data_IF_983310037618
#
_entry.id   IF_983310037618
#
_cell.length_a   1.000
_cell.length_b   1.000
_cell.length_c   1.000
_cell.angle_alpha   90.00
_cell.angle_beta   90.00
_cell.angle_gamma   90.00
#
_symmetry.space_group_name_H-M   'P 1'
#
loop_
_entity.id
_entity.type
_entity.pdbx_description
1 polymer ?
#
# COMPACT_ATOMS: atom_id res chain seq x y z
N UNK A 1 19.19 -43.35 -11.80
CA UNK A 1 19.10 -42.32 -10.69
C UNK A 1 19.81 -40.86 -11.57
N UNK A 2 19.17 -39.88 -12.18
CA UNK A 2 20.02 -38.88 -12.98
C UNK A 2 18.97 -37.92 -13.26
N UNK A 3 18.79 -36.40 -12.54
CA UNK A 3 18.21 -35.44 -13.36
C UNK A 3 16.77 -35.45 -12.46
N UNK A 4 16.76 -34.55 -11.10
CA UNK A 4 15.46 -33.86 -10.58
C UNK A 4 16.42 -32.57 -10.43
N UNK A 5 17.90 -32.29 -10.63
CA UNK A 5 18.50 -31.05 -10.07
C UNK A 5 18.37 -30.02 -10.73
N UNK A 6 17.59 -30.29 -12.14
CA UNK A 6 17.18 -28.86 -12.96
C UNK A 6 16.09 -28.38 -12.34
N UNK A 7 15.15 -29.04 -12.08
CA UNK A 7 13.80 -28.64 -11.29
C UNK A 7 14.00 -28.06 -10.04
N UNK A 8 14.37 -28.76 -9.17
CA UNK A 8 15.12 -27.76 -7.88
C UNK A 8 15.81 -26.77 -7.57
N UNK A 9 17.32 -26.47 -8.95
CA UNK A 9 17.97 -25.47 -8.80
C UNK A 9 16.50 -24.03 -9.27
N UNK A 10 15.72 -24.30 -10.38
CA UNK A 10 14.54 -23.10 -11.20
C UNK A 10 13.81 -23.29 -9.92
N UNK A 11 12.92 -23.96 -9.19
CA UNK A 11 12.51 -24.04 -7.77
C UNK A 11 13.02 -22.84 -6.70
N UNK A 12 14.49 -23.04 -6.52
CA UNK A 12 15.27 -22.20 -5.76
C UNK A 12 15.65 -20.69 -6.60
N UNK A 13 15.81 -20.67 -7.29
CA UNK A 13 16.31 -19.97 -8.24
C UNK A 13 14.77 -18.92 -8.48
N UNK A 14 13.75 -19.02 -8.31
CA UNK A 14 12.11 -18.53 -9.05
C UNK A 14 12.03 -17.76 -7.34
N UNK A 15 12.26 -18.68 -6.13
CA UNK A 15 12.00 -18.28 -4.97
C UNK A 15 12.74 -16.95 -4.79
N UNK A 16 14.26 -17.16 -5.06
CA UNK A 16 14.76 -15.57 -4.75
C UNK A 16 14.67 -14.33 -5.80
N UNK A 17 14.10 -14.86 -7.20
CA UNK A 17 14.11 -14.16 -8.14
C UNK A 17 12.89 -13.26 -7.47
N UNK A 18 11.74 -13.81 -6.97
CA UNK A 18 10.47 -13.38 -6.76
C UNK A 18 10.20 -12.24 -5.41
N UNK A 19 11.57 -12.93 -4.65
CA UNK A 19 11.54 -12.08 -3.06
C UNK A 19 11.06 -10.72 -2.98
N UNK A 20 11.51 -9.94 -3.47
CA UNK A 20 11.09 -8.90 -3.93
C UNK A 20 10.92 -8.15 -5.10
N UNK A 21 9.79 -7.50 -5.27
CA UNK A 21 9.55 -6.34 -6.31
C UNK A 21 9.66 -5.26 -5.53
N UNK A 22 10.21 -4.26 -6.44
CA UNK A 22 10.78 -3.12 -6.82
C UNK A 22 10.69 -2.42 -8.15
N UNK A 23 9.96 -1.45 -8.13
CA UNK A 23 9.65 -0.63 -9.25
C UNK A 23 9.71 0.94 -8.82
N UNK A 24 10.36 1.77 -9.60
CA UNK A 24 9.70 3.10 -9.37
C UNK A 24 8.56 3.45 -10.23
N UNK A 25 7.37 3.39 -9.16
CA UNK A 25 5.52 3.67 -9.58
C UNK A 25 5.47 4.44 -10.73
N UNK A 26 6.54 6.08 -10.69
CA UNK A 26 6.13 6.70 -11.84
C UNK A 26 6.87 6.63 -13.15
N UNK A 27 7.41 5.15 -13.39
CA UNK A 27 7.88 4.55 -14.87
C UNK A 27 7.50 3.50 -14.81
N UNK A 28 6.53 2.71 -14.00
CA UNK A 28 5.95 1.64 -14.46
C UNK A 28 4.37 1.12 -15.32
N UNK A 29 4.53 0.96 -16.06
CA UNK A 29 3.48 0.42 -17.64
C UNK A 29 2.75 -0.36 -16.60
N UNK A 30 1.08 -0.22 -17.39
CA UNK A 30 0.03 -1.62 -16.79
C UNK A 30 0.69 -2.96 -17.06
N UNK A 31 1.08 -2.69 -18.13
CA UNK A 31 1.82 -4.50 -19.11
C UNK A 31 2.58 -4.58 -17.88
N UNK A 32 3.59 -4.12 -17.49
CA UNK A 32 4.39 -4.77 -16.02
C UNK A 32 3.57 -5.62 -14.88
N UNK A 33 2.77 -4.77 -14.52
CA UNK A 33 1.65 -5.04 -13.54
C UNK A 33 0.77 -6.62 -13.55
N UNK A 34 0.30 -6.25 -14.97
CA UNK A 34 -0.33 -7.23 -15.59
C UNK A 34 0.29 -8.50 -15.96
N UNK A 35 1.47 -8.41 -16.21
CA UNK A 35 2.52 -9.71 -17.05
C UNK A 35 2.58 -10.42 -15.46
N UNK A 36 3.14 -9.45 -14.29
CA UNK A 36 3.30 -9.98 -13.04
C UNK A 36 2.60 -10.64 -12.38
N UNK A 37 1.21 -10.30 -12.89
CA UNK A 37 -0.55 -10.87 -12.10
C UNK A 37 -0.40 -11.81 -12.57
N UNK A 38 -0.38 -12.20 -14.14
CA UNK A 38 -0.29 -13.45 -14.05
C UNK A 38 -0.14 -14.62 -14.07
N UNK A 39 1.30 -14.60 -13.66
CA UNK A 39 1.87 -15.88 -12.78
C UNK A 39 1.63 -15.91 -11.12
N UNK A 40 1.68 -14.91 -10.32
CA UNK A 40 0.96 -14.73 -9.06
C UNK A 40 -0.42 -15.13 -8.71
N UNK A 41 -1.53 -14.82 -9.54
CA UNK A 41 -2.78 -15.11 -9.86
C UNK A 41 -3.07 -16.46 -9.94
N UNK A 42 -2.14 -17.10 -10.58
CA UNK A 42 -2.81 -18.58 -11.10
C UNK A 42 -2.21 -19.53 -10.17
N UNK A 43 -0.85 -19.04 -9.65
CA UNK A 43 0.75 -20.38 -8.66
C UNK A 43 0.95 -19.58 -7.37
N UNK A 44 0.26 -20.22 -6.13
CA UNK A 44 -0.01 -19.58 -4.97
C UNK A 44 1.78 -19.96 -4.56
N UNK A 45 2.17 -21.02 -5.41
CA UNK A 45 3.75 -21.10 -4.65
C UNK A 45 4.64 -19.73 -5.35
N UNK A 46 4.40 -18.95 -6.54
CA UNK A 46 5.25 -17.49 -6.63
C UNK A 46 4.62 -16.48 -5.81
N UNK A 47 2.78 -16.56 -5.70
CA UNK A 47 2.41 -15.48 -4.71
C UNK A 47 3.24 -15.48 -2.94
N UNK A 48 3.27 -17.05 -2.98
CA UNK A 48 4.05 -17.30 -1.50
C UNK A 48 5.36 -16.90 -1.46
N UNK A 49 6.48 -16.78 -2.30
CA UNK A 49 7.61 -16.65 -3.15
C UNK A 49 7.95 -14.89 -2.57
N UNK A 50 7.04 -14.14 -2.81
CA UNK A 50 7.11 -12.56 -2.67
C UNK A 50 6.79 -12.35 -1.28
N UNK A 51 7.93 -11.55 -0.70
CA UNK A 51 8.16 -11.12 0.50
C UNK A 51 8.15 -9.67 0.82
N UNK A 52 8.73 -9.11 -0.13
CA UNK A 52 8.51 -7.42 -0.36
C UNK A 52 8.18 -6.73 -1.23
N UNK A 53 7.57 -6.05 -1.31
CA UNK A 53 7.04 -5.20 -1.62
C UNK A 53 7.34 -3.66 -2.28
N UNK A 54 7.88 -3.16 -2.71
CA UNK A 54 8.14 -1.03 -2.83
C UNK A 54 7.81 -0.79 -4.07
N UNK A 55 6.64 0.12 -4.36
CA UNK A 55 6.25 0.90 -5.25
C UNK A 55 5.96 2.15 -4.67
N UNK A 56 6.95 2.85 -4.62
CA UNK A 56 7.20 4.57 -4.35
C UNK A 56 8.06 4.96 -5.77
N UNK A 57 7.43 6.33 -6.17
CA UNK A 57 8.28 7.05 -6.71
C UNK A 57 9.28 7.54 -6.69
N UNK A 58 10.55 7.58 -7.17
CA UNK A 58 12.26 8.26 -7.05
C UNK A 58 11.65 9.62 -7.23
N UNK A 59 10.76 10.32 -8.00
CA UNK A 59 11.03 11.49 -8.55
C UNK A 59 10.40 12.42 -7.74
N UNK A 60 11.24 13.52 -7.23
CA UNK A 60 10.84 14.42 -6.41
C UNK A 60 9.59 15.55 -7.29
N UNK A 61 7.96 14.97 -7.03
CA UNK A 61 7.13 15.55 -8.03
C UNK A 61 6.94 17.08 -7.24
N UNK A 62 6.97 18.21 -8.35
CA UNK A 62 6.07 18.79 -8.12
C UNK A 62 5.13 18.81 -7.70
N UNK A 63 4.44 20.14 -6.62
CA UNK A 63 3.24 19.98 -6.08
C UNK A 63 1.80 20.02 -7.10
N UNK A 64 0.50 19.47 -6.93
CA UNK A 64 -0.48 19.44 -8.06
C UNK A 64 -1.12 20.04 -8.08
N UNK A 65 -0.25 21.06 -9.33
CA UNK A 65 -1.18 22.21 -9.83
C UNK A 65 -2.36 21.28 -11.08
N UNK A 66 -3.73 21.84 -10.71
CA UNK A 66 -4.91 21.18 -11.33
C UNK A 66 -4.54 20.77 -12.94
N UNK A 67 -3.85 21.97 -13.46
CA UNK A 67 -3.63 22.26 -14.88
C UNK A 67 -2.99 21.45 -15.99
N UNK A 68 -1.54 20.85 -15.30
CA UNK A 68 -0.11 20.47 -16.25
C UNK A 68 0.13 19.38 -15.74
N UNK A 69 0.00 18.49 -14.76
CA UNK A 69 0.57 17.41 -14.68
C UNK A 69 -0.21 15.93 -14.19
N UNK A 70 -1.49 15.78 -13.90
CA UNK A 70 -1.89 14.56 -13.76
C UNK A 70 -2.83 13.99 -15.30
N UNK A 71 -3.13 14.79 -15.96
CA UNK A 71 -3.28 13.90 -17.20
C UNK A 71 -1.64 12.91 -17.73
N UNK A 72 -0.55 13.66 -17.81
CA UNK A 72 0.39 13.19 -18.09
C UNK A 72 0.92 12.21 -17.49
N UNK A 73 0.71 11.93 -16.59
CA UNK A 73 0.85 10.49 -15.78
C UNK A 73 0.29 9.48 -15.65
N UNK A 74 -0.88 9.31 -16.42
CA UNK A 74 -1.49 8.14 -16.40
C UNK A 74 -2.22 7.98 -17.60
N UNK A 75 -2.12 9.21 -18.89
CA UNK A 75 -2.56 9.08 -20.11
C UNK A 75 -2.21 8.24 -20.82
N UNK A 76 -0.69 8.08 -20.76
CA UNK A 76 0.29 7.29 -21.63
C UNK A 76 0.41 6.26 -21.17
N UNK A 77 -0.02 5.83 -20.01
CA UNK A 77 0.15 4.28 -18.99
C UNK A 77 -1.19 3.09 -18.92
N UNK A 78 -2.14 3.89 -19.39
CA UNK A 78 -3.45 2.89 -19.52
C UNK A 78 -3.89 2.92 -21.06
N UNK A 79 -3.05 3.30 -22.00
CA UNK A 79 -3.27 2.96 -23.04
C UNK A 79 -2.46 1.57 -23.62
N UNK A 80 -2.47 0.61 -22.94
CA UNK A 80 -2.05 -0.98 -23.10
C UNK A 80 -4.01 -1.82 -22.78
N UNK A 81 -4.24 -1.79 -24.43
CA UNK A 81 -5.03 -2.78 -24.51
C UNK A 81 -5.57 -3.92 -23.68
N UNK A 82 -6.49 -3.87 -22.63
CA UNK A 82 -6.45 -4.88 -21.65
C UNK A 82 -6.48 -6.49 -22.36
N UNK A 83 -7.23 -5.89 -24.24
CA UNK A 83 -7.36 -7.05 -24.64
C UNK A 83 -6.31 -8.43 -24.79
N UNK A 84 -5.17 -7.75 -24.85
CA UNK A 84 -3.77 -8.99 -24.33
C UNK A 84 -3.83 -9.81 -22.94
N UNK A 85 -4.56 -9.23 -22.66
CA UNK A 85 -4.83 -9.87 -20.61
C UNK A 85 -6.19 -10.29 -20.22
N UNK A 86 -6.95 -10.20 -21.07
CA UNK A 86 -8.46 -10.57 -20.71
C UNK A 86 -8.60 -11.53 -20.03
N UNK A 87 -7.78 -12.90 -19.71
CA UNK A 87 -7.66 -13.54 -18.95
C UNK A 87 -7.29 -13.05 -17.54
N UNK A 88 -5.82 -12.15 -17.10
CA UNK A 88 -5.90 -11.28 -16.30
C UNK A 88 -6.84 -10.84 -15.38
N UNK A 89 -7.90 -9.98 -15.93
CA UNK A 89 -8.92 -8.88 -15.82
C UNK A 89 -10.07 -9.65 -15.48
N UNK A 90 -10.16 -10.65 -15.99
CA UNK A 90 -11.41 -12.33 -15.96
C UNK A 90 -11.01 -12.37 -14.23
N UNK A 91 -9.63 -12.98 -13.96
CA UNK A 91 -9.43 -13.64 -12.70
C UNK A 91 -9.45 -12.78 -11.76
N UNK A 92 -8.82 -11.37 -11.72
CA UNK A 92 -9.08 -10.45 -11.14
C UNK A 92 -10.34 -10.02 -10.79
N UNK A 93 -11.53 -9.89 -11.58
CA UNK A 93 -12.94 -10.45 -11.47
C UNK A 93 -13.16 -11.15 -10.58
N UNK A 94 -12.91 -12.32 -10.92
CA UNK A 94 -13.46 -13.46 -10.43
C UNK A 94 -12.90 -13.45 -8.70
N UNK A 95 -11.59 -13.08 -8.50
CA UNK A 95 -11.20 -12.78 -7.01
C UNK A 95 -12.24 -11.55 -6.31
N UNK A 96 -12.68 -10.71 -6.60
CA UNK A 96 -13.50 -10.13 -6.34
C UNK A 96 -14.76 -10.51 -5.81
N UNK A 97 -15.65 -11.16 -6.66
CA UNK A 97 -16.55 -11.97 -6.86
C UNK A 97 -16.48 -12.80 -5.84
N UNK A 98 -15.77 -14.10 -5.70
CA UNK A 98 -15.10 -15.01 -4.90
C UNK A 98 -15.01 -14.70 -3.47
N UNK A 99 -14.13 -13.67 -3.52
CA UNK A 99 -13.90 -12.87 -2.01
C UNK A 99 -15.52 -11.96 -1.69
N UNK A 100 -16.14 -12.07 -2.49
CA UNK A 100 -17.12 -10.66 -2.00
C UNK A 100 -17.17 -9.43 -1.79
N UNK A 101 -16.28 -8.67 -2.36
CA UNK A 101 -15.67 -7.12 -2.09
C UNK A 101 -17.30 -6.32 -1.78
N UNK A 102 -17.17 -5.44 -0.93
CA UNK A 102 -17.85 -4.35 -1.44
C UNK A 102 -17.77 -3.95 -2.00
N UNK A 103 -18.91 -3.07 -2.69
CA UNK A 103 -18.73 -2.41 -3.79
C UNK A 103 -18.45 -3.09 -5.00
N UNK A 104 -18.95 -4.29 -5.52
CA UNK A 104 -17.73 -4.86 -6.44
C UNK A 104 -17.66 -4.94 -7.51
N UNK A 105 -18.93 -3.75 -8.01
CA UNK A 105 -19.05 -2.98 -9.36
C UNK A 105 -17.83 -1.98 -9.59
N UNK A 106 -17.72 -1.30 -8.70
CA UNK A 106 -16.60 -0.50 -8.74
C UNK A 106 -15.07 -0.84 -9.11
N UNK A 107 -14.75 -1.97 -8.18
CA UNK A 107 -13.63 -3.10 -8.31
C UNK A 107 -13.88 -3.46 -9.49
N UNK A 108 -14.44 -4.27 -10.33
CA UNK A 108 -14.79 -4.76 -11.63
C UNK A 108 -14.47 -3.30 -12.87
N UNK A 109 -15.51 -2.57 -12.44
CA UNK A 109 -15.52 -1.27 -13.28
C UNK A 109 -13.83 -0.98 -13.57
N UNK A 110 -13.32 -0.73 -12.94
CA UNK A 110 -11.83 -0.33 -12.19
C UNK A 110 -10.50 -0.95 -13.24
N UNK A 111 -10.71 -2.73 -12.73
CA UNK A 111 -10.44 -3.50 -13.26
C UNK A 111 -10.46 -3.47 -14.82
N UNK A 112 -11.44 -3.52 -15.32
CA UNK A 112 -11.89 -3.23 -16.76
C UNK A 112 -11.06 -1.98 -17.51
N UNK A 113 -11.32 -0.41 -16.55
CA UNK A 113 -11.08 0.06 -17.10
C UNK A 113 -9.42 0.64 -17.16
N UNK A 114 -8.68 -0.42 -17.04
CA UNK A 114 -6.82 -0.65 -16.61
C UNK A 114 -6.70 0.11 -15.32
N UNK A 115 -7.30 0.02 -14.42
CA UNK A 115 -6.58 0.64 -12.99
C UNK A 115 -5.38 -0.12 -12.74
N UNK A 116 -4.50 0.68 -12.85
CA UNK A 116 -3.02 0.02 -12.25
C UNK A 116 -3.16 -0.46 -10.64
N UNK A 117 -4.16 1.16 -9.84
CA UNK A 117 -4.30 0.85 -8.74
C UNK A 117 -5.03 -0.39 -7.93
N UNK A 118 -5.78 -0.67 -8.47
CA UNK A 118 -6.55 -1.64 -8.84
C UNK A 118 -6.20 -2.83 -8.96
N UNK A 119 -5.56 -3.04 -10.05
CA UNK A 119 -4.56 -5.19 -10.52
C UNK A 119 -3.56 -4.99 -8.82
N UNK A 120 -3.18 -3.51 -8.41
CA UNK A 120 -2.02 -3.83 -7.80
C UNK A 120 -2.87 -4.24 -6.31
N UNK A 121 -4.35 -3.96 -6.07
CA UNK A 121 -4.65 -4.08 -4.94
C UNK A 121 -5.04 -5.37 -5.06
N UNK A 122 -5.57 -6.32 -6.39
CA UNK A 122 -5.73 -7.40 -5.98
C UNK A 122 -4.41 -8.47 -6.25
N UNK A 123 -3.56 -7.85 -6.30
CA UNK A 123 -1.93 -8.82 -6.81
C UNK A 123 -1.95 -9.05 -5.31
N UNK A 124 -1.69 -7.87 -4.55
CA UNK A 124 -1.89 -7.31 -3.00
C UNK A 124 -2.45 -8.59 -2.45
N UNK A 125 -2.97 -8.69 -2.54
CA UNK A 125 -4.72 -9.26 -2.06
C UNK A 125 -4.27 -10.58 -1.84
N UNK A 126 -3.22 -11.41 -2.76
CA UNK A 126 -3.04 -12.79 -2.57
C UNK A 126 -1.30 -13.32 -2.27
N UNK A 127 -0.83 -11.98 -1.80
CA UNK A 127 0.46 -12.18 -0.90
C UNK A 127 0.46 -12.54 0.58
N UNK A 128 0.21 -14.02 0.57
CA UNK A 128 0.26 -14.27 2.49
C UNK A 128 1.43 -14.27 2.58
N UNK A 129 2.30 -14.25 1.99
CA UNK A 129 3.80 -14.12 3.17
C UNK A 129 4.39 -12.61 3.44
N UNK A 130 3.79 -11.70 2.27
CA UNK A 130 4.14 -10.64 2.24
C UNK A 130 4.81 -9.95 3.92
N UNK A 131 6.10 -9.78 3.90
CA UNK A 131 6.98 -8.82 5.11
C UNK A 131 6.90 -7.66 5.65
N UNK A 132 7.61 -6.60 3.67
CA UNK A 132 7.17 -5.38 4.39
C UNK A 132 6.52 -5.21 2.45
N UNK A 133 6.14 -4.09 2.84
CA UNK A 133 5.38 -3.26 2.03
C UNK A 133 5.46 -1.97 1.78
N UNK A 134 5.75 -1.41 0.10
CA UNK A 134 5.87 0.59 0.53
C UNK A 134 4.83 0.49 -0.76
N UNK A 135 4.04 1.77 -0.40
CA UNK A 135 3.11 2.49 -1.73
C UNK A 135 3.07 3.53 -1.52
N UNK A 136 3.53 4.05 -2.71
CA UNK A 136 3.42 5.88 -3.36
C UNK A 136 2.25 6.40 -2.55
N UNK A 137 2.28 7.47 -2.28
CA UNK A 137 1.02 8.57 -2.10
C UNK A 137 0.31 8.21 -2.96
N UNK A 138 0.19 8.16 -4.36
CA UNK A 138 -0.79 8.44 -5.15
C UNK A 138 -1.98 7.19 -4.90
N UNK A 139 -1.36 6.13 -4.33
CA UNK A 139 -2.33 5.17 -3.80
C UNK A 139 -3.41 5.77 -2.61
N UNK A 140 -2.83 6.31 -1.79
CA UNK A 140 -3.99 6.88 -0.62
C UNK A 140 -4.74 7.71 -1.60
N UNK A 141 -3.86 8.90 -2.66
CA UNK A 141 -4.99 9.77 -2.55
C UNK A 141 -5.97 8.89 -4.29
N UNK A 142 -5.89 8.24 -4.84
CA UNK A 142 -6.36 8.08 -6.26
C UNK A 142 -7.54 7.44 -6.24
N UNK A 143 -7.30 6.50 -4.88
CA UNK A 143 -8.83 5.40 -4.72
C UNK A 143 -8.33 4.58 -3.47
N UNK A 144 -7.94 4.24 -2.85
CA UNK A 144 -7.60 3.99 -1.37
C UNK A 144 -7.29 2.66 -1.18
N UNK A 145 -7.74 1.96 -2.82
CA UNK A 145 -7.95 0.01 -2.96
C UNK A 145 -7.31 -0.65 -2.42
N UNK A 146 -5.75 -0.74 -2.01
CA UNK A 146 -4.92 -1.36 -0.72
C UNK A 146 -5.41 -1.21 0.52
N UNK A 147 -6.34 -0.34 0.74
CA UNK A 147 -6.94 -0.02 2.27
C UNK A 147 -8.02 -0.18 2.23
N UNK A 148 -9.00 -0.54 1.47
CA UNK A 148 -9.74 -0.60 1.35
C UNK A 148 -10.37 -1.89 0.95
N UNK A 149 -9.05 -2.85 0.51
CA UNK A 149 -9.00 -3.92 0.54
C UNK A 149 -8.66 -4.85 1.86
N UNK A 150 -7.68 -4.41 2.56
CA UNK A 150 -7.20 -4.77 3.79
C UNK A 150 -8.70 -4.89 4.50
N UNK A 151 -9.09 -3.92 4.36
CA UNK A 151 -10.41 -3.33 5.21
C UNK A 151 -11.40 -4.56 5.24
N UNK A 152 -11.71 -5.24 4.02
CA UNK A 152 -12.64 -6.34 3.74
C UNK A 152 -12.14 -7.55 4.40
N UNK A 153 -10.66 -7.51 3.82
CA UNK A 153 -9.89 -9.08 4.15
C UNK A 153 -9.67 -8.99 5.83
N UNK A 154 -9.82 -8.28 6.88
CA UNK A 154 -10.14 -8.35 8.16
C UNK A 154 -11.29 -8.12 8.78
N UNK A 155 -12.35 -7.98 8.39
CA UNK A 155 -13.10 -7.48 8.78
C UNK A 155 -14.22 -7.99 8.63
N UNK A 156 -14.23 -8.76 7.17
CA UNK A 156 -16.02 -8.86 6.05
C UNK A 156 -15.66 -10.04 5.34
N UNK A 157 -14.34 -10.20 4.82
CA UNK A 157 -14.00 -11.34 3.73
C UNK A 157 -14.04 -12.71 4.72
N UNK A 158 -14.25 -13.91 4.49
CA UNK A 158 -14.01 -15.19 4.63
C UNK A 158 -12.77 -15.41 4.70
N UNK A 159 -12.46 -15.97 5.41
CA UNK A 159 -11.14 -16.74 6.71
C UNK A 159 -10.19 -16.97 5.53
N UNK A 160 -9.19 -16.95 4.76
CA UNK A 160 -8.14 -17.86 3.94
C UNK A 160 -8.43 -17.25 2.34
N UNK A 161 -9.24 -16.16 2.21
CA UNK A 161 -9.88 -15.80 1.10
C UNK A 161 -8.93 -14.81 0.70
N UNK A 162 -8.49 -13.99 0.92
CA UNK A 162 -7.40 -12.92 0.78
C UNK A 162 -6.54 -13.02 2.64
N UNK A 163 -5.25 -12.19 1.64
CA UNK A 163 -4.18 -11.63 2.62
C UNK A 163 -4.71 -11.20 3.92
N UNK A 164 -4.64 -11.37 4.65
CA UNK A 164 -4.49 -10.79 5.87
C UNK A 164 -3.39 -10.06 6.37
N UNK A 165 -2.48 -10.22 5.63
CA UNK A 165 -0.88 -10.22 5.96
C UNK A 165 -0.60 -10.31 6.81
N UNK A 166 -0.08 -11.90 7.74
CA UNK A 166 -0.06 -12.72 9.13
C UNK A 166 1.84 -12.52 9.33
N UNK A 167 2.10 -12.32 8.13
CA UNK A 167 3.85 -12.09 8.37
C UNK A 167 3.96 -10.65 8.13
N UNK A 168 3.27 -9.34 7.92
CA UNK A 168 3.64 -7.59 7.28
C UNK A 168 4.05 -6.98 8.62
N UNK A 169 5.30 -6.92 8.46
CA UNK A 169 5.86 -6.06 9.94
C UNK A 169 6.10 -4.58 9.53
N UNK A 170 6.16 -4.17 8.15
CA UNK A 170 6.83 -2.98 7.83
C UNK A 170 5.82 -2.56 6.83
N UNK A 171 5.18 -1.29 7.22
CA UNK A 171 4.28 -1.12 5.96
C UNK A 171 4.59 0.81 5.81
N UNK A 172 4.82 1.47 4.95
CA UNK A 172 5.01 2.24 4.24
C UNK A 172 3.48 2.85 3.14
N UNK A 173 2.75 3.39 3.74
CA UNK A 173 1.41 4.07 3.16
C UNK A 173 1.30 5.40 2.29
N UNK A 174 2.45 5.89 1.61
CA UNK A 174 2.39 7.13 1.35
C UNK A 174 3.29 8.21 1.64
N UNK A 175 3.97 8.10 2.79
CA UNK A 175 4.61 8.73 3.34
C UNK A 175 5.40 9.55 2.49
N UNK A 176 5.58 9.43 1.00
CA UNK A 176 6.40 10.33 0.34
C UNK A 176 5.66 10.99 -0.33
N UNK A 177 4.64 11.91 -0.08
CA UNK A 177 3.70 12.78 -0.13
C UNK A 177 4.42 14.11 -0.31
N UNK A 178 4.32 15.10 -1.82
CA UNK A 178 5.04 16.19 -1.57
C UNK A 178 4.70 16.40 -0.49
N UNK A 179 5.87 18.27 -0.14
CA UNK A 179 5.37 19.01 0.15
C UNK A 179 4.86 20.58 -0.09
N UNK A 180 3.74 21.34 0.55
CA UNK A 180 3.37 21.90 -0.07
C UNK A 180 4.50 23.44 -0.46
N UNK A 181 4.34 24.02 -1.49
CA UNK A 181 5.49 25.03 -2.15
C UNK A 181 5.23 26.41 -1.49
N UNK A 182 4.00 26.47 -1.06
CA UNK A 182 3.37 27.61 -0.14
C UNK A 182 2.01 27.18 0.71
N UNK A 183 1.81 27.75 2.10
CA UNK A 183 0.55 27.73 2.53
C UNK A 183 -0.66 28.79 1.87
N UNK A 184 0.09 29.85 1.52
CA UNK A 184 -1.10 30.67 1.03
C UNK A 184 -1.73 30.42 -0.20
N UNK A 185 -1.31 29.63 -1.07
CA UNK A 185 -1.72 29.25 -2.06
C UNK A 185 -2.68 28.16 -1.89
N UNK A 186 -3.37 27.71 -1.08
CA UNK A 186 -4.41 26.19 -0.79
C UNK A 186 -5.78 26.79 -1.64
N UNK A 187 -5.66 26.13 -3.13
CA UNK A 187 -6.98 26.46 -3.61
C UNK A 187 -8.04 25.73 -2.90
N UNK A 188 -9.08 26.40 -3.64
CA UNK A 188 -10.68 26.42 -2.68
C UNK A 188 -11.27 25.45 -2.74
N UNK A 189 -11.01 24.74 -3.34
CA UNK A 189 -11.14 22.60 -3.14
C UNK A 189 -10.14 21.96 -2.04
N UNK A 190 -9.00 22.12 -1.33
CA UNK A 190 -8.40 21.48 -0.62
C UNK A 190 -8.66 21.29 0.49
N UNK A 191 -8.58 20.63 1.64
CA UNK A 191 -8.35 20.70 3.10
C UNK A 191 -6.52 20.63 3.10
N UNK A 192 -6.27 21.56 4.06
CA UNK A 192 -5.12 22.56 3.95
C UNK A 192 -3.95 22.03 2.88
N UNK A 193 -4.61 22.36 2.03
CA UNK A 193 -3.48 22.10 0.31
C UNK A 193 -3.53 20.64 -0.03
N UNK A 194 -4.51 19.90 0.41
CA UNK A 194 -4.26 17.76 0.36
C UNK A 194 -6.03 17.66 -0.48
N UNK A 195 -5.24 17.03 -1.37
CA UNK A 195 -6.81 16.16 -2.25
C UNK A 195 -7.63 15.11 -1.37
N UNK A 196 -8.58 15.28 -1.12
CA UNK A 196 -9.62 14.14 -0.66
C UNK A 196 -9.09 12.69 -0.80
N UNK A 197 -8.96 11.98 -0.07
CA UNK A 197 -8.93 10.41 -0.11
C UNK A 197 -10.30 9.73 0.12
N UNK A 198 -10.53 8.00 0.07
CA UNK A 198 -11.41 7.68 0.64
C UNK A 198 -10.87 7.63 1.93
N UNK A 199 -11.94 7.65 3.11
CA UNK A 199 -11.32 7.63 4.26
C UNK A 199 -11.23 6.47 4.95
N UNK A 200 -12.15 5.45 4.95
CA UNK A 200 -12.51 4.36 4.76
C UNK A 200 -11.18 3.45 4.95
N UNK A 201 -10.32 4.07 3.98
CA UNK A 201 -8.71 3.00 3.87
C UNK A 201 -7.68 2.77 4.98
N UNK A 202 -8.00 3.58 5.90
CA UNK A 202 -6.99 4.14 6.75
C UNK A 202 -7.20 2.59 8.27
N UNK A 203 -8.13 2.58 8.82
CA UNK A 203 -8.42 2.30 9.92
C UNK A 203 -7.65 0.74 9.92
N UNK A 204 -7.74 -0.60 8.22
CA UNK A 204 -7.23 -1.81 8.45
C UNK A 204 -5.58 -1.75 8.81
N UNK A 205 -5.19 -1.04 8.36
CA UNK A 205 -3.44 -0.82 8.80
C UNK A 205 -3.31 -1.04 10.06
N UNK A 206 -3.74 -0.11 10.72
CA UNK A 206 -3.85 -0.57 12.30
C UNK A 206 -4.04 -2.18 13.00
N UNK A 207 -4.64 -2.74 12.89
CA UNK A 207 -5.21 -3.72 12.89
C UNK A 207 -4.36 -5.00 12.29
N UNK A 208 -3.62 -5.16 11.74
CA UNK A 208 -2.40 -5.90 11.13
C UNK A 208 -2.02 -6.98 12.46
N UNK A 209 -1.76 -8.13 12.15
CA UNK A 209 -1.52 -9.08 13.01
C UNK A 209 0.15 -8.52 13.26
N UNK A 210 0.73 -8.70 12.14
CA UNK A 210 2.23 -8.83 13.04
C UNK A 210 3.09 -7.23 12.12
N UNK A 211 2.35 -6.13 12.73
CA UNK A 211 2.82 -5.12 12.27
C UNK A 211 3.82 -4.52 13.45
N UNK A 212 4.76 -4.00 12.78
CA UNK A 212 5.95 -3.23 13.85
C UNK A 212 6.08 -2.13 13.45
N UNK A 213 6.28 -1.44 12.16
CA UNK A 213 6.53 -0.23 11.66
C UNK A 213 5.49 0.76 11.33
N UNK A 214 4.85 1.47 10.97
CA UNK A 214 3.68 2.14 10.23
C UNK A 214 4.11 3.75 9.75
N UNK A 215 4.74 3.96 8.49
CA UNK A 215 4.58 5.08 8.16
C UNK A 215 3.49 5.00 7.55
N UNK A 216 3.11 6.37 7.35
CA UNK A 216 1.26 7.11 6.65
C UNK A 216 0.90 8.00 6.85
N UNK A 217 0.32 8.42 5.40
CA UNK A 217 -0.23 9.48 5.05
C UNK A 217 -1.45 9.79 5.63
N UNK A 218 -1.99 10.15 6.66
CA UNK A 218 -3.16 9.86 7.52
C UNK A 218 -4.38 11.19 7.32
N UNK A 219 -5.22 11.21 6.71
CA UNK A 219 -5.85 12.14 6.19
C UNK A 219 -7.34 12.11 7.22
N UNK A 220 -7.86 10.77 7.46
CA UNK A 220 -9.02 10.74 8.13
C UNK A 220 -8.14 9.10 9.22
N UNK A 221 -9.42 9.32 10.38
CA UNK A 221 -8.89 8.99 11.55
C UNK A 221 -9.74 8.26 12.25
N UNK A 222 -10.86 9.11 11.81
CA UNK A 222 -12.35 8.68 12.38
C UNK A 222 -13.07 7.36 12.93
N UNK A 223 -12.78 6.50 12.09
CA UNK A 223 -12.82 4.70 12.14
C UNK A 223 -12.08 4.14 12.92
N UNK A 224 -10.57 4.81 13.01
CA UNK A 224 -9.76 4.18 14.22
C UNK A 224 -10.68 4.19 15.58
N UNK A 225 -11.13 5.64 15.71
CA UNK A 225 -11.50 6.04 16.77
C UNK A 225 -12.79 5.71 17.46
N UNK A 226 -13.57 5.77 16.91
CA UNK A 226 -15.12 4.92 17.01
C UNK A 226 -14.76 3.60 17.00
N UNK A 227 -13.97 2.29 16.68
CA UNK A 227 -13.39 1.24 16.77
C UNK A 227 -13.23 0.64 18.21
N UNK A 228 -14.06 -0.26 18.85
CA UNK A 228 -13.86 -0.36 20.32
C UNK A 228 -13.04 -1.83 20.57
N UNK A 229 -13.16 -2.35 19.24
CA UNK A 229 -12.09 -3.88 19.25
C UNK A 229 -10.98 -3.31 19.95
N UNK A 230 -10.44 -4.76 20.95
CA UNK A 230 -9.42 -4.81 21.62
C UNK A 230 -8.62 -4.59 20.24
N UNK A 231 -7.29 -3.87 20.08
CA UNK A 231 -6.87 -3.02 19.21
C UNK A 231 -5.44 -4.01 19.65
N UNK A 232 -4.73 -4.72 18.15
CA UNK A 232 -3.37 -5.90 18.26
C UNK A 232 -2.65 -4.36 18.17
N UNK A 233 -2.52 -3.07 18.84
CA UNK A 233 -2.20 -1.92 19.16
C UNK A 233 -0.36 -1.95 19.79
N UNK A 234 -0.44 -3.21 20.58
CA UNK A 234 0.58 -3.13 21.45
C UNK A 234 1.52 -3.55 20.54
N UNK A 235 1.21 -4.09 19.40
CA UNK A 235 2.52 -5.06 18.69
C UNK A 235 3.34 -3.86 17.87
N UNK A 236 2.96 -2.51 17.65
CA UNK A 236 3.17 -1.26 16.71
C UNK A 236 4.73 -0.49 17.55
N UNK A 237 5.77 -0.65 17.16
CA UNK A 237 6.68 -0.06 17.91
C UNK A 237 6.95 1.08 17.29
N UNK A 238 6.29 1.60 15.85
CA UNK A 238 6.93 2.55 15.29
C UNK A 238 5.88 3.15 14.63
N UNK A 239 5.29 3.99 14.74
CA UNK A 239 4.57 5.28 14.06
C UNK A 239 5.23 6.43 13.27
N UNK A 240 5.28 6.58 12.01
CA UNK A 240 5.50 8.11 11.72
C UNK A 240 3.96 8.38 10.69
N UNK A 241 3.51 9.83 11.48
CA UNK A 241 2.32 10.25 10.51
C UNK A 241 3.12 10.82 9.68
N UNK A 242 3.45 10.97 8.55
CA UNK A 242 3.71 11.83 7.27
C UNK A 242 2.80 13.04 6.97
N UNK A 243 2.60 14.33 6.70
CA UNK A 243 2.08 15.32 6.69
C UNK A 243 0.65 15.45 7.27
N UNK A 244 0.16 14.91 8.43
CA UNK A 244 -1.27 14.36 8.29
C UNK A 244 -1.74 15.45 8.71
N UNK A 245 -3.34 15.20 7.82
CA UNK A 245 -4.49 16.44 7.90
C UNK A 245 -5.17 16.39 9.31
N UNK A 246 -5.15 14.71 10.04
CA UNK A 246 -5.93 15.07 11.09
C UNK A 246 -5.72 16.19 11.99
N UNK A 247 -6.41 16.20 13.12
CA UNK A 247 -6.24 17.35 14.29
C UNK A 247 -5.10 16.85 15.33
N UNK A 248 -4.29 17.47 15.89
CA UNK A 248 -3.24 17.33 16.85
C UNK A 248 -4.09 17.05 17.76
N UNK A 249 -5.48 17.02 18.11
CA UNK A 249 -6.02 15.92 19.33
C UNK A 249 -6.31 14.71 18.73
N UNK A 250 -6.21 14.54 17.59
CA UNK A 250 -6.77 13.34 17.46
C UNK A 250 -5.13 12.25 17.16
N UNK A 251 -4.17 13.08 16.46
CA UNK A 251 -2.71 12.70 16.49
C UNK A 251 -2.20 11.97 17.74
N UNK A 252 -2.41 13.08 18.72
CA UNK A 252 -2.25 12.66 20.66
C UNK A 252 -2.78 11.28 21.14
N UNK A 253 -4.23 11.03 20.73
CA UNK A 253 -5.15 10.02 20.89
C UNK A 253 -4.78 8.65 20.61
N UNK A 254 -4.37 8.53 19.37
CA UNK A 254 -3.94 7.50 18.71
C UNK A 254 -2.60 7.27 19.17
N UNK A 255 -1.61 8.27 19.42
CA UNK A 255 0.11 7.90 19.87
C UNK A 255 -0.44 7.21 22.00
N UNK A 256 -1.37 7.45 22.81
CA UNK A 256 -1.57 7.17 23.41
C UNK A 256 -2.26 6.00 23.39
N UNK A 257 -3.06 5.40 22.41
CA UNK A 257 -4.08 4.11 22.27
C UNK A 257 -2.75 3.12 21.84
N UNK A 258 -1.93 3.34 21.34
CA UNK A 258 -0.75 2.92 20.63
C UNK A 258 0.44 2.58 22.07
N UNK A 259 0.01 3.20 23.01
CA UNK A 259 0.75 3.00 24.36
C UNK A 259 2.60 3.20 23.89
N UNK A 260 2.52 4.00 22.63
CA UNK A 260 3.93 4.57 22.38
C UNK A 260 4.35 5.67 23.24
N UNK A 261 3.82 6.35 24.42
CA UNK A 261 4.26 7.30 25.47
C UNK A 261 4.66 6.62 26.62
N UNK A 262 4.70 5.41 26.41
CA UNK A 262 5.20 4.26 27.98
C UNK A 262 6.29 5.17 28.75
N UNK A 263 7.73 5.74 27.61
CA UNK A 263 8.29 5.96 28.26
C UNK A 263 9.00 8.23 28.38
N UNK A 264 8.40 8.53 29.65
CA UNK A 264 8.34 9.61 30.07
C UNK A 264 9.67 10.88 29.19
N UNK A 265 9.98 10.14 27.98
CA UNK A 265 10.59 10.95 27.56
C UNK A 265 10.04 10.81 26.04
N UNK A 266 9.91 12.27 25.48
CA UNK A 266 9.53 12.18 23.98
C UNK A 266 10.95 11.60 23.39
N UNK A 267 10.50 10.54 22.52
CA UNK A 267 11.40 10.14 21.43
C UNK A 267 11.26 11.34 20.21
N UNK A 268 12.41 12.13 20.11
CA UNK A 268 12.19 13.75 19.18
C UNK A 268 11.70 13.68 18.39
N UNK A 269 11.12 12.65 17.66
CA UNK A 269 10.59 11.78 16.47
C UNK A 269 9.54 11.73 15.88
N UNK A 270 8.56 12.60 17.03
CA UNK A 270 7.19 11.84 16.63
C UNK A 270 6.10 13.01 16.35
N UNK A 271 6.59 14.12 16.39
CA UNK A 271 6.20 15.21 14.88
C UNK A 271 7.37 15.65 14.55
N UNK A 272 7.93 15.21 13.43
CA UNK A 272 9.01 15.81 12.62
C UNK A 272 8.31 16.35 11.17
N UNK A 273 7.59 16.98 11.32
CA UNK A 273 7.66 17.80 10.15
C UNK A 273 8.89 18.19 9.84
N UNK A 274 10.58 17.47 8.75
CA UNK A 274 11.36 17.60 7.80
C UNK A 274 11.88 16.37 7.31
N UNK A 275 12.19 16.12 6.17
CA UNK A 275 13.69 16.35 5.19
C UNK A 275 14.56 15.56 6.15
N UNK A 276 15.02 14.07 4.92
CA UNK A 276 16.52 13.79 4.87
C UNK A 276 17.32 12.93 5.69
N UNK A 277 15.86 11.83 5.71
CA UNK A 277 17.11 10.68 6.09
C UNK A 277 17.91 10.17 4.72
N UNK A 278 19.39 10.59 4.67
CA UNK A 278 20.38 9.96 4.07
C UNK A 278 20.62 8.35 4.06
N UNK A 279 20.74 8.17 2.94
CA UNK A 279 20.54 6.68 2.38
C UNK A 279 21.45 5.91 3.36
N UNK A 280 22.17 6.16 4.36
CA UNK A 280 22.70 5.42 5.67
C UNK A 280 21.80 4.87 6.41
N UNK A 281 20.31 5.36 7.05
CA UNK A 281 19.60 4.63 7.68
C UNK A 281 18.87 3.41 6.81
N UNK A 282 18.88 3.41 5.47
CA UNK A 282 17.95 2.17 4.89
C UNK A 282 19.17 1.32 4.37
N UNK A 283 20.19 1.49 4.89
CA UNK A 283 21.31 0.14 4.97
C UNK A 283 21.46 -0.48 6.01
N UNK A 284 21.09 -0.03 7.45
CA UNK A 284 21.00 -0.92 8.73
C UNK A 284 19.59 -1.67 8.97
N UNK A 285 18.16 -1.60 7.64
CA UNK A 285 17.57 -2.69 7.29
C UNK A 285 17.47 -3.61 6.85
N UNK A 286 18.44 -3.72 5.95
CA UNK A 286 18.75 -4.76 4.97
C UNK A 286 19.52 -6.24 5.63
N UNK A 287 19.81 -6.10 7.33
CA UNK A 287 20.21 -6.88 8.23
C UNK A 287 19.52 -7.88 9.14
N UNK A 288 18.02 -8.02 8.23
CA UNK A 288 17.35 -9.38 9.02
C UNK A 288 16.61 -9.67 7.92
#
# INVERSE_FOLDING_TARGET
MVMSESGAFNTYAQRFLYCSISWDWCKVSLKYILQLSRPVLWSPDVASSIKRVDLRSTEKHGWWTEDENLGAYNIDRQIVSCDEFKDVVARAQAIVDEARFPDSAVWKKALQDGSAYAFVAILLSQLHNLCALRLDFTFVWKSGFPGLRLKHALFTAQKGMLSIFESLAVVNYGSNIPIPPDPEYVDVGYVDGHPSCEPGQFMAWFYLPSLRKLWIWLQDCQEILACKRQTSFDRVRSLVLAQPTIREEEAIFLFESLSLYRSGHMPRSIIQSYFAETESEQQQLETF
#
